data_IF_124501888865
#
_entry.id   IF_124501888865
#
_cell.length_a   1.000
_cell.length_b   1.000
_cell.length_c   1.000
_cell.angle_alpha   90.00
_cell.angle_beta   90.00
_cell.angle_gamma   90.00
#
_symmetry.space_group_name_H-M   'P 1'
#
loop_
_entity.id
_entity.type
_entity.pdbx_description
1 polymer ?
#
# COMPACT_ATOMS: atom_id res chain seq x y z
N UNK A 1 -19.28 -69.15 17.27
CA UNK A 1 -18.07 -68.56 16.77
C UNK A 1 -18.67 -67.24 15.66
N UNK A 2 -18.06 -66.44 15.89
CA UNK A 2 -18.44 -64.72 15.29
C UNK A 2 -19.29 -64.87 13.87
N UNK A 3 -20.34 -64.68 13.64
CA UNK A 3 -21.21 -63.75 12.50
C UNK A 3 -20.46 -62.04 12.27
N UNK A 4 -19.85 -62.50 11.26
CA UNK A 4 -19.51 -61.37 11.35
C UNK A 4 -20.63 -60.38 10.20
N UNK A 5 -20.99 -59.71 10.67
CA UNK A 5 -22.16 -58.86 10.14
C UNK A 5 -21.23 -57.92 9.36
N UNK A 6 -20.98 -58.28 8.13
CA UNK A 6 -20.34 -57.45 7.42
C UNK A 6 -21.53 -56.37 6.86
N UNK A 7 -21.67 -54.95 7.49
CA UNK A 7 -22.01 -53.91 6.69
C UNK A 7 -21.77 -53.97 5.32
N UNK A 8 -23.27 -53.88 4.87
CA UNK A 8 -23.26 -53.73 3.33
C UNK A 8 -22.55 -52.98 2.64
N UNK A 9 -21.46 -52.73 2.11
CA UNK A 9 -20.09 -51.98 1.48
C UNK A 9 -21.04 -50.67 0.65
N UNK A 10 -22.17 -51.18 -0.06
CA UNK A 10 -23.10 -49.94 -0.37
C UNK A 10 -23.74 -48.96 0.37
N UNK A 11 -23.85 -49.54 1.51
CA UNK A 11 -24.48 -48.22 2.40
C UNK A 11 -22.68 -47.04 2.83
N UNK A 12 -21.88 -47.80 3.21
CA UNK A 12 -20.60 -46.82 3.33
C UNK A 12 -20.34 -46.33 2.39
N UNK A 13 -20.60 -46.59 1.01
CA UNK A 13 -20.06 -45.84 -0.19
C UNK A 13 -20.97 -44.49 -0.35
N UNK A 14 -21.88 -44.80 -0.78
CA UNK A 14 -23.42 -43.94 -0.44
C UNK A 14 -22.85 -42.43 0.63
N UNK A 15 -22.56 -43.12 1.67
CA UNK A 15 -22.53 -41.93 2.94
C UNK A 15 -20.83 -41.25 2.50
N UNK A 16 -20.16 -41.80 2.15
CA UNK A 16 -18.80 -41.66 1.46
C UNK A 16 -19.60 -40.22 -0.01
N UNK A 17 -20.01 -40.60 -0.42
CA UNK A 17 -20.29 -39.72 -1.51
C UNK A 17 -21.29 -38.51 -1.52
N UNK A 18 -22.08 -38.94 -0.77
CA UNK A 18 -23.13 -38.13 -0.01
C UNK A 18 -22.18 -36.89 0.65
N UNK A 19 -21.13 -37.47 1.31
CA UNK A 19 -20.54 -36.30 2.06
C UNK A 19 -19.15 -35.83 1.37
N UNK A 20 -19.19 -35.93 0.28
CA UNK A 20 -18.32 -35.53 -1.04
C UNK A 20 -18.79 -34.39 -1.50
N UNK A 21 -19.90 -34.98 -2.09
CA UNK A 21 -21.29 -33.83 -2.75
C UNK A 21 -21.28 -32.27 -1.66
N UNK A 22 -21.63 -33.09 -0.19
CA UNK A 22 -21.59 -31.78 0.25
C UNK A 22 -20.32 -30.75 0.79
N UNK A 23 -18.97 -31.61 0.66
CA UNK A 23 -17.82 -31.15 0.74
C UNK A 23 -17.73 -30.16 -0.26
N UNK A 24 -17.72 -30.75 -0.86
CA UNK A 24 -17.58 -29.69 -2.86
C UNK A 24 -18.77 -28.29 -2.51
N UNK A 25 -20.16 -28.67 -2.26
CA UNK A 25 -20.91 -27.70 -2.63
C UNK A 25 -20.36 -26.75 -1.48
N UNK A 26 -19.95 -26.67 -0.03
CA UNK A 26 -19.61 -25.87 0.79
C UNK A 26 -18.29 -24.95 0.24
N UNK A 27 -17.30 -25.95 -0.49
CA UNK A 27 -16.04 -25.49 -0.73
C UNK A 27 -16.54 -24.58 -2.32
N UNK A 28 -16.92 -24.69 -3.00
CA UNK A 28 -17.77 -23.96 -4.22
C UNK A 28 -18.36 -22.78 -3.78
N UNK A 29 -19.23 -22.55 -2.51
CA UNK A 29 -19.62 -21.44 -2.09
C UNK A 29 -18.36 -20.84 -1.37
N UNK A 30 -17.53 -21.28 -0.26
CA UNK A 30 -16.58 -20.40 -0.36
C UNK A 30 -15.47 -19.90 -1.21
N UNK A 31 -15.34 -20.65 -2.26
CA UNK A 31 -14.97 -20.10 -3.81
C UNK A 31 -15.46 -19.03 -4.11
N UNK A 32 -16.56 -19.08 -3.97
CA UNK A 32 -17.32 -17.85 -4.53
C UNK A 32 -17.42 -16.57 -3.55
N UNK A 33 -17.54 -16.93 -2.57
CA UNK A 33 -17.06 -15.59 -1.65
C UNK A 33 -16.28 -15.25 -1.71
N UNK A 34 -15.01 -16.06 -1.34
CA UNK A 34 -13.27 -15.32 -2.25
C UNK A 34 -13.60 -14.29 -3.40
N UNK A 35 -14.39 -14.92 -4.22
CA UNK A 35 -13.93 -14.42 -5.71
C UNK A 35 -14.84 -12.70 -5.83
N UNK A 36 -16.06 -12.89 -5.01
CA UNK A 36 -17.06 -11.92 -4.24
C UNK A 36 -16.49 -10.75 -3.81
N UNK A 37 -15.39 -11.38 -2.53
CA UNK A 37 -14.70 -10.32 -1.78
C UNK A 37 -13.55 -9.64 -2.69
N UNK A 38 -12.87 -10.44 -3.15
CA UNK A 38 -11.99 -9.70 -4.54
C UNK A 38 -12.19 -8.87 -5.54
N UNK A 39 -13.38 -9.00 -5.96
CA UNK A 39 -13.87 -8.24 -6.97
C UNK A 39 -14.55 -6.81 -6.18
N UNK A 40 -15.13 -6.91 -4.90
CA UNK A 40 -15.24 -5.61 -4.18
C UNK A 40 -14.55 -4.77 -4.07
N UNK A 41 -13.04 -5.48 -3.10
CA UNK A 41 -11.82 -4.81 -3.40
C UNK A 41 -11.44 -3.92 -4.36
N UNK A 42 -11.16 -4.89 -5.29
CA UNK A 42 -11.14 -4.26 -7.13
C UNK A 42 -11.79 -2.78 -7.39
N UNK A 43 -12.91 -3.19 -7.41
CA UNK A 43 -14.04 -2.08 -7.82
C UNK A 43 -13.38 -0.91 -6.73
N UNK A 44 -14.10 -0.96 -5.19
CA UNK A 44 -12.87 0.07 -4.82
C UNK A 44 -11.85 0.53 -4.91
N UNK A 45 -11.05 -0.02 -5.01
CA UNK A 45 -9.40 0.57 -5.64
C UNK A 45 -9.81 1.47 -7.11
N UNK A 46 -10.66 0.79 -7.66
CA UNK A 46 -10.74 1.58 -8.78
C UNK A 46 -10.83 2.60 -8.72
N UNK A 47 -12.01 3.08 -7.82
CA UNK A 47 -13.30 3.90 -7.81
C UNK A 47 -12.05 5.07 -6.65
N UNK A 48 -11.33 4.88 -6.00
CA UNK A 48 -10.50 5.47 -4.84
C UNK A 48 -9.82 6.27 -6.41
N UNK A 49 -8.92 5.29 -7.00
CA UNK A 49 -8.36 6.01 -8.18
C UNK A 49 -8.83 6.88 -8.75
N UNK A 50 -10.34 6.63 -9.37
CA UNK A 50 -11.09 7.65 -9.97
C UNK A 50 -11.02 8.80 -9.60
N UNK A 51 -11.98 9.01 -8.13
CA UNK A 51 -11.52 10.00 -7.47
C UNK A 51 -10.61 11.19 -6.95
N UNK A 52 -9.35 10.32 -7.53
CA UNK A 52 -8.11 11.22 -7.21
C UNK A 52 -7.86 12.13 -8.29
N UNK A 53 -8.27 10.86 -9.38
CA UNK A 53 -7.75 11.82 -10.57
C UNK A 53 -8.56 13.00 -10.60
N UNK A 54 -9.34 12.41 -10.37
CA UNK A 54 -10.95 14.08 -10.64
C UNK A 54 -10.30 14.93 -10.16
N UNK A 55 -9.87 15.03 -8.97
CA UNK A 55 -9.45 16.17 -7.75
C UNK A 55 -8.00 16.35 -8.48
N UNK A 56 -7.13 15.99 -8.83
CA UNK A 56 -6.21 15.97 -9.72
C UNK A 56 -6.05 16.74 -10.86
N UNK A 57 -7.14 16.53 -11.63
CA UNK A 57 -7.76 17.40 -12.57
C UNK A 57 -8.23 18.51 -12.30
N UNK A 58 -9.26 18.30 -11.34
CA UNK A 58 -9.84 19.90 -11.12
C UNK A 58 -8.30 20.78 -10.25
N UNK A 59 -7.92 20.22 -9.61
CA UNK A 59 -6.45 21.08 -9.11
C UNK A 59 -5.93 21.28 -10.28
N UNK A 60 -5.37 20.76 -10.92
CA UNK A 60 -4.88 21.24 -12.44
C UNK A 60 -5.50 22.48 -12.64
N UNK A 61 -6.43 22.28 -13.28
CA UNK A 61 -7.47 23.27 -14.17
C UNK A 61 -7.58 24.77 -13.03
N UNK A 62 -7.64 24.58 -11.65
CA UNK A 62 -7.42 25.60 -11.06
C UNK A 62 -5.88 26.52 -10.67
N UNK A 63 -4.99 25.77 -11.13
CA UNK A 63 -3.97 26.29 -11.10
C UNK A 63 -3.24 26.79 -12.57
N UNK A 64 -3.89 26.06 -13.48
CA UNK A 64 -3.83 26.71 -14.75
C UNK A 64 -3.96 27.89 -14.47
N UNK A 65 -5.54 28.51 -14.77
CA UNK A 65 -6.19 29.71 -14.20
C UNK A 65 -5.23 30.29 -13.22
N UNK A 66 -5.08 30.25 -12.35
CA UNK A 66 -4.00 30.79 -11.53
C UNK A 66 -2.68 31.12 -12.29
N UNK A 67 -1.89 30.50 -12.49
CA UNK A 67 -0.89 30.73 -13.92
C UNK A 67 -1.47 31.82 -15.20
N UNK A 68 -2.33 31.83 -15.30
CA UNK A 68 -3.06 32.78 -16.43
C UNK A 68 -3.76 33.91 -15.81
N UNK A 69 -3.63 34.39 -14.77
CA UNK A 69 -4.10 35.70 -14.04
C UNK A 69 -3.31 36.32 -14.04
N UNK A 70 -3.86 37.61 -14.63
CA UNK A 70 -2.98 38.57 -14.79
C UNK A 70 -2.02 39.12 -13.39
N UNK A 71 -3.12 38.81 -12.31
CA UNK A 71 -2.38 39.14 -11.09
C UNK A 71 -0.96 38.15 -10.54
N UNK A 72 -0.41 37.10 -11.58
CA UNK A 72 0.09 36.02 -11.11
C UNK A 72 1.22 36.43 -12.40
N UNK A 73 1.13 36.56 -14.08
CA UNK A 73 2.02 37.65 -14.27
C UNK A 73 2.34 38.74 -13.83
N UNK A 74 1.73 39.52 -13.28
CA UNK A 74 2.48 40.95 -12.67
C UNK A 74 3.24 40.33 -11.85
N UNK A 75 3.25 39.78 -10.94
CA UNK A 75 3.66 38.78 -10.02
C UNK A 75 5.04 38.97 -9.92
N UNK A 76 4.88 37.77 -11.20
CA UNK A 76 6.07 36.84 -11.87
C UNK A 76 6.81 38.06 -12.42
N UNK A 77 6.39 38.67 -13.28
CA UNK A 77 7.38 40.01 -13.60
C UNK A 77 8.23 40.92 -13.16
N UNK A 78 7.52 41.50 -11.60
CA UNK A 78 7.85 42.45 -11.22
C UNK A 78 9.04 41.18 -10.20
N UNK A 79 9.05 39.54 -9.83
CA UNK A 79 9.83 39.00 -9.23
C UNK A 79 11.19 38.81 -9.86
N UNK A 80 10.64 37.98 -11.05
CA UNK A 80 11.40 37.89 -11.98
C UNK A 80 12.60 38.60 -12.87
N UNK A 81 11.92 39.21 -13.25
CA UNK A 81 12.05 40.41 -14.54
C UNK A 81 12.97 41.93 -14.29
N UNK A 82 12.93 41.97 -12.43
CA UNK A 82 13.02 43.58 -11.71
C UNK A 82 12.33 44.75 -12.75
N UNK A 83 10.87 44.64 -13.07
CA UNK A 83 10.39 45.40 -14.04
C UNK A 83 9.47 46.10 -12.53
N UNK A 84 9.90 46.14 -11.40
CA UNK A 84 9.70 46.91 -10.37
C UNK A 84 9.44 48.78 -10.66
N UNK A 85 8.06 49.00 -10.69
CA UNK A 85 8.16 50.72 -11.03
C UNK A 85 8.89 51.41 -10.17
N UNK A 86 9.29 52.45 -10.23
CA UNK A 86 10.18 53.22 -9.22
C UNK A 86 9.32 53.99 -8.19
N UNK A 87 9.08 53.07 -6.73
CA UNK A 87 8.36 53.65 -6.27
C UNK A 87 7.63 52.34 -5.19
N UNK A 88 7.34 51.28 -5.87
CA UNK A 88 6.83 50.15 -5.51
C UNK A 88 7.34 49.54 -4.56
N UNK A 89 6.84 48.76 -3.86
CA UNK A 89 7.47 47.67 -2.69
C UNK A 89 7.21 46.58 -2.43
N UNK A 90 8.37 45.68 -2.99
CA UNK A 90 7.58 43.96 -3.33
C UNK A 90 8.22 43.48 -2.04
N UNK A 91 6.98 42.65 -1.67
CA UNK A 91 7.12 42.14 -0.72
C UNK A 91 7.24 40.44 -1.06
N UNK A 92 8.95 40.26 -0.89
CA UNK A 92 8.61 38.38 -1.19
C UNK A 92 8.70 37.62 0.20
N UNK A 93 7.59 37.23 0.22
CA UNK A 93 7.11 36.25 1.15
C UNK A 93 7.87 35.06 1.18
N UNK A 94 9.15 34.83 1.68
CA UNK A 94 9.44 33.73 1.82
C UNK A 94 8.85 32.69 2.66
N UNK A 95 7.97 31.96 2.45
CA UNK A 95 7.67 30.76 3.62
C UNK A 95 8.88 29.59 3.71
N UNK A 96 9.96 30.07 4.65
CA UNK A 96 10.59 28.92 5.64
C UNK A 96 9.85 27.96 5.65
N UNK A 97 10.34 27.26 4.95
CA UNK A 97 9.73 25.42 5.20
C UNK A 97 10.23 25.15 6.84
N UNK A 98 8.92 25.60 8.02
CA UNK A 98 9.59 25.42 9.26
C UNK A 98 10.06 23.59 9.23
N UNK A 99 11.58 23.75 9.42
CA UNK A 99 12.53 22.42 9.59
C UNK A 99 13.64 22.73 9.36
N UNK A 100 14.62 23.16 9.76
CA UNK A 100 15.89 22.69 9.29
C UNK A 100 16.07 21.74 10.31
N UNK A 101 15.57 20.26 10.60
CA UNK A 101 15.88 19.47 11.51
C UNK A 101 17.61 19.24 11.56
N UNK A 102 18.06 20.41 12.41
CA UNK A 102 19.40 19.65 12.60
C UNK A 102 18.70 18.39 12.99
N UNK A 103 19.48 17.09 12.91
CA UNK A 103 19.57 16.22 13.27
C UNK A 103 21.04 15.71 13.17
N UNK A 104 20.95 16.41 14.84
CA UNK A 104 22.22 16.01 15.66
C UNK A 104 22.04 14.60 15.63
N UNK A 105 22.79 13.96 14.50
CA UNK A 105 23.05 12.04 14.04
C UNK A 105 23.56 11.90 15.58
N UNK A 106 22.95 11.53 16.43
CA UNK A 106 23.46 10.33 17.20
C UNK A 106 24.42 9.60 16.43
N UNK A 107 25.79 9.26 16.81
CA UNK A 107 26.23 8.03 16.38
C UNK A 107 26.09 6.77 16.52
N UNK A 108 24.79 6.90 16.24
CA UNK A 108 24.18 5.37 16.28
C UNK A 108 25.12 4.36 16.02
N UNK A 109 25.59 3.53 17.03
CA UNK A 109 26.29 2.46 16.16
C UNK A 109 25.67 1.57 14.85
N UNK A 110 26.34 1.29 13.92
CA UNK A 110 25.91 0.48 12.68
C UNK A 110 25.15 -0.49 13.08
N UNK A 111 24.78 -1.24 13.71
CA UNK A 111 23.72 -2.33 14.14
C UNK A 111 22.53 -1.38 14.49
N UNK A 112 22.24 -0.58 15.05
CA UNK A 112 20.91 0.27 15.17
C UNK A 112 20.40 1.14 13.61
N UNK A 113 21.24 1.18 13.42
CA UNK A 113 20.50 1.27 11.69
C UNK A 113 20.09 0.32 11.15
N UNK A 114 20.86 -0.91 11.09
CA UNK A 114 20.44 -2.48 10.06
C UNK A 114 19.52 -2.71 10.68
N UNK A 115 19.15 -2.46 12.27
CA UNK A 115 17.92 -3.15 12.89
C UNK A 115 16.31 -2.36 12.51
N UNK A 116 16.64 -1.05 12.24
CA UNK A 116 15.48 -0.33 11.93
C UNK A 116 15.61 -0.21 10.54
N UNK A 117 16.48 -0.59 9.63
CA UNK A 117 15.86 -0.62 7.91
C UNK A 117 15.32 -1.80 8.08
N UNK A 118 15.60 -3.09 8.58
CA UNK A 118 14.85 -4.53 8.64
C UNK A 118 13.49 -4.51 9.29
N UNK A 119 13.56 -3.51 10.17
CA UNK A 119 11.79 -3.75 10.80
C UNK A 119 10.94 -2.56 9.85
N UNK A 120 11.72 -1.62 8.65
CA UNK A 120 10.59 -0.90 8.13
C UNK A 120 10.84 -1.89 7.23
N UNK A 121 11.47 -2.64 6.27
CA UNK A 121 10.88 -3.49 5.56
C UNK A 121 10.39 -4.69 5.65
N UNK A 122 10.13 -5.08 6.84
CA UNK A 122 8.76 -6.08 7.96
C UNK A 122 7.98 -5.33 7.72
N UNK A 123 7.74 -4.06 7.97
CA UNK A 123 6.48 -3.15 7.79
C UNK A 123 5.51 -2.82 6.33
N UNK A 124 6.66 -2.88 5.27
CA UNK A 124 5.97 -2.70 4.05
C UNK A 124 5.83 -4.13 3.51
N UNK A 125 6.22 -5.62 3.83
CA UNK A 125 5.81 -6.64 3.36
C UNK A 125 4.75 -7.25 3.28
N UNK A 126 3.94 -8.24 2.64
CA UNK A 126 2.69 -8.43 2.55
C UNK A 126 3.20 -9.72 3.78
N UNK A 127 2.14 -10.14 4.65
CA UNK A 127 2.30 -11.03 6.04
C UNK A 127 2.61 -12.57 5.79
N UNK A 128 2.14 -12.71 4.26
CA UNK A 128 2.11 -13.73 3.79
C UNK A 128 3.87 -14.09 3.38
N UNK A 129 4.41 -12.99 2.92
CA UNK A 129 5.34 -13.39 2.34
C UNK A 129 7.16 -13.40 3.62
N UNK A 130 6.43 -12.36 4.75
CA UNK A 130 6.62 -13.10 6.39
C UNK A 130 7.59 -13.87 6.02
N UNK A 131 5.70 -14.82 6.67
CA UNK A 131 6.00 -16.21 6.93
C UNK A 131 6.62 -17.18 5.65
N UNK A 132 6.69 -16.38 4.80
CA UNK A 132 7.41 -17.72 3.68
C UNK A 132 8.75 -17.38 3.84
N UNK A 133 9.53 -16.12 4.06
CA UNK A 133 10.80 -15.94 4.23
C UNK A 133 11.13 -16.21 5.45
N UNK A 134 10.70 -16.22 7.23
CA UNK A 134 10.67 -16.81 7.91
C UNK A 134 11.06 -18.56 8.01
N UNK A 135 10.26 -19.40 7.22
CA UNK A 135 9.91 -20.39 7.39
C UNK A 135 10.98 -20.98 6.48
N UNK A 136 11.38 -20.85 4.94
CA UNK A 136 12.03 -21.12 3.70
C UNK A 136 13.20 -20.92 3.63
N UNK A 137 13.75 -19.32 4.50
CA UNK A 137 14.77 -18.73 3.92
C UNK A 137 15.53 -17.90 5.41
N UNK A 138 15.63 -19.12 6.41
CA UNK A 138 16.00 -18.36 7.56
C UNK A 138 18.28 -17.65 7.46
N UNK A 139 17.78 -18.31 6.54
CA UNK A 139 19.71 -17.73 6.22
C UNK A 139 19.66 -16.45 5.49
N UNK A 140 18.89 -15.88 4.37
CA UNK A 140 18.31 -14.85 4.19
C UNK A 140 17.75 -13.60 5.27
N UNK A 141 17.58 -13.99 6.35
CA UNK A 141 17.09 -13.11 7.23
C UNK A 141 18.56 -12.61 8.01
N UNK A 142 19.64 -13.41 8.25
CA UNK A 142 20.36 -13.37 9.33
C UNK A 142 21.30 -12.71 7.86
N UNK A 143 21.19 -12.94 6.81
CA UNK A 143 21.96 -11.85 6.14
C UNK A 143 21.47 -10.49 5.74
N UNK A 144 19.77 -10.21 5.84
CA UNK A 144 19.15 -8.82 5.94
C UNK A 144 19.49 -8.29 6.79
N UNK A 145 19.81 -8.64 8.04
CA UNK A 145 20.39 -8.42 9.34
C UNK A 145 21.18 -8.42 9.58
N UNK A 146 22.54 -8.53 9.31
CA UNK A 146 23.46 -7.77 9.42
C UNK A 146 23.93 -6.74 8.29
N UNK A 147 23.33 -6.76 6.87
CA UNK A 147 23.43 -6.18 6.12
C UNK A 147 24.33 -6.56 5.02
N UNK A 148 23.34 -6.73 3.97
CA UNK A 148 24.23 -6.92 2.57
C UNK A 148 25.58 -7.23 2.95
#
# INVERSE_FOLDING_TARGET
MSYQHLEPLSKQLTIVIGLSVVGFMAFGLALSFYRNLLFEQTLEGISKQNKILRMQIDQGYQDLEHFRSAQYKDKYAKENLNLVRPGEKTLIITTTPDNPLILNKPQIAPTEQQEAAYYELLRQMPTLEHWKLYLFHREKIEEIKMGL
#
